data_IF_891150911237
#
_entry.id   IF_891150911237
#
_cell.length_a   1.000
_cell.length_b   1.000
_cell.length_c   1.000
_cell.angle_alpha   90.00
_cell.angle_beta   90.00
_cell.angle_gamma   90.00
#
_symmetry.space_group_name_H-M   'P 1'
#
loop_
_entity.id
_entity.type
_entity.pdbx_description
1 polymer ?
#
# COMPACT_ATOMS: atom_id res chain seq x y z
N UNK A 1 18.05 3.22 -18.16
CA UNK A 1 16.71 3.88 -17.13
C UNK A 1 15.32 3.10 -17.36
N UNK A 2 14.73 2.24 -16.47
CA UNK A 2 13.42 1.87 -16.49
C UNK A 2 12.54 2.50 -16.05
N UNK A 3 11.43 2.90 -16.80
CA UNK A 3 10.23 3.40 -16.67
C UNK A 3 9.19 2.29 -15.66
N UNK A 4 9.40 2.00 -14.44
CA UNK A 4 8.47 1.16 -14.11
C UNK A 4 7.17 2.00 -12.94
N UNK A 5 5.97 2.29 -14.26
CA UNK A 5 4.88 2.58 -13.92
C UNK A 5 4.42 1.62 -13.99
N UNK A 6 3.84 0.76 -13.34
CA UNK A 6 3.14 -0.07 -12.90
C UNK A 6 1.33 0.47 -12.53
N UNK A 7 1.11 0.93 -13.49
CA UNK A 7 -0.58 1.84 -13.28
C UNK A 7 -1.29 0.98 -12.61
N UNK A 8 -2.31 0.92 -12.07
CA UNK A 8 -3.57 -0.59 -11.64
C UNK A 8 -4.26 -0.19 -12.94
N UNK A 9 -5.07 -1.59 -13.41
CA UNK A 9 -5.50 -1.57 -14.56
C UNK A 9 -7.09 -0.58 -13.63
N UNK A 10 -7.64 -0.11 -14.68
CA UNK A 10 -8.88 0.48 -14.65
C UNK A 10 -9.76 -0.02 -13.31
N UNK A 11 -10.12 0.22 -12.49
CA UNK A 11 -11.03 -0.46 -11.14
C UNK A 11 -10.61 -1.83 -10.43
N UNK A 12 -9.54 -1.73 -10.50
CA UNK A 12 -9.04 -2.37 -9.60
C UNK A 12 -8.84 -2.55 -8.36
N UNK A 13 -8.81 -1.09 -7.72
CA UNK A 13 -8.83 -0.63 -6.51
C UNK A 13 -10.17 0.62 -6.42
N UNK A 14 -11.27 0.31 -6.95
CA UNK A 14 -12.05 1.31 -6.98
C UNK A 14 -12.89 0.29 -5.03
N UNK A 15 -12.99 -0.49 -4.69
CA UNK A 15 -13.35 -0.68 -3.53
C UNK A 15 -12.08 -1.47 -1.94
N UNK A 16 -12.18 -1.26 -0.96
CA UNK A 16 -11.64 -1.57 -0.47
C UNK A 16 -12.44 -2.92 0.16
N UNK A 17 -10.91 -3.80 0.24
CA UNK A 17 -11.16 -5.17 0.05
C UNK A 17 -11.42 -5.69 1.76
N UNK A 18 -12.90 -7.01 1.27
CA UNK A 18 -13.60 -7.35 2.31
C UNK A 18 -12.41 -7.33 3.71
N UNK A 19 -11.57 -8.00 3.70
CA UNK A 19 -10.38 -8.25 4.55
C UNK A 19 -10.35 -6.68 5.36
N UNK A 20 -9.97 -5.87 5.14
CA UNK A 20 -10.09 -4.71 5.64
C UNK A 20 -11.43 -3.63 5.93
N UNK A 21 -12.64 -4.05 5.11
CA UNK A 21 -13.55 -3.60 5.73
C UNK A 21 -14.05 -4.22 7.14
N UNK A 22 -13.78 -5.76 6.83
CA UNK A 22 -14.40 -6.13 8.35
C UNK A 22 -13.69 -6.46 9.49
N UNK A 23 -11.98 -5.39 9.33
CA UNK A 23 -11.35 -5.73 9.79
C UNK A 23 -11.84 -4.35 11.25
N UNK A 24 -12.18 -4.21 12.19
CA UNK A 24 -11.77 -3.00 13.61
C UNK A 24 -10.65 -2.68 13.90
N UNK A 25 -9.60 -3.29 13.48
CA UNK A 25 -8.29 -2.25 13.70
C UNK A 25 -7.79 -1.45 12.54
N UNK A 26 -8.34 -1.76 11.53
CA UNK A 26 -7.77 -1.85 10.00
C UNK A 26 -8.88 -0.38 9.63
N UNK A 27 -10.25 -1.02 9.58
CA UNK A 27 -11.61 0.10 9.15
C UNK A 27 -11.01 1.53 9.25
N UNK A 28 -11.47 2.22 10.72
CA UNK A 28 -10.98 3.43 10.88
C UNK A 28 -10.01 4.29 10.17
N UNK A 29 -8.22 4.10 9.68
CA UNK A 29 -7.75 4.08 8.99
C UNK A 29 -7.62 3.76 7.83
N UNK A 30 -8.40 3.16 6.96
CA UNK A 30 -8.89 3.17 5.73
C UNK A 30 -10.10 3.19 5.19
N UNK A 31 -10.90 3.51 5.69
CA UNK A 31 -12.94 4.05 5.63
C UNK A 31 -12.25 5.49 4.53
N UNK A 32 -12.84 5.35 3.48
CA UNK A 32 -12.79 6.72 2.35
C UNK A 32 -11.76 6.52 2.01
N UNK A 33 -10.32 6.12 2.18
CA UNK A 33 -9.24 5.93 1.71
C UNK A 33 -8.93 4.95 -0.23
N UNK A 34 -9.96 4.41 -0.49
CA UNK A 34 -10.53 4.07 -1.62
C UNK A 34 -10.18 5.83 -2.82
N UNK A 35 -8.96 5.00 -3.79
CA UNK A 35 -8.67 6.10 -4.67
C UNK A 35 -7.32 7.75 -4.07
N UNK A 36 -6.92 6.93 -2.92
CA UNK A 36 -5.68 7.69 -2.02
C UNK A 36 -4.84 6.78 -2.45
N UNK A 37 -5.24 5.15 -2.87
CA UNK A 37 -4.20 4.41 -3.46
C UNK A 37 -4.75 3.98 -4.84
N UNK A 38 -4.28 5.72 -6.02
CA UNK A 38 -4.35 5.83 -7.42
C UNK A 38 -3.05 4.51 -8.01
N UNK A 39 -2.78 3.20 -7.05
CA UNK A 39 -1.38 3.09 -7.70
C UNK A 39 -0.39 3.49 -7.42
N UNK A 40 -0.19 4.78 -6.47
CA UNK A 40 1.22 5.62 -6.19
C UNK A 40 1.80 5.04 -5.51
N UNK A 41 2.45 4.36 -6.09
CA UNK A 41 3.83 3.54 -5.21
C UNK A 41 4.69 4.32 -5.05
N UNK A 42 4.64 4.96 -3.92
CA UNK A 42 5.41 5.49 -2.72
C UNK A 42 6.88 4.22 -2.52
N UNK A 43 7.94 4.62 -2.84
CA UNK A 43 9.05 4.15 -2.41
C UNK A 43 8.94 4.46 -0.79
N UNK A 44 8.90 3.73 -0.09
CA UNK A 44 9.05 3.71 1.40
C UNK A 44 10.07 2.88 1.95
N UNK A 45 11.27 4.46 1.64
CA UNK A 45 12.62 4.34 2.69
C UNK A 45 12.77 4.36 3.47
N UNK A 46 13.16 3.11 4.40
CA UNK A 46 13.57 3.96 6.21
C UNK A 46 15.44 4.00 5.75
N UNK A 47 15.26 5.38 6.58
CA UNK A 47 16.85 5.59 7.07
C UNK A 47 18.09 4.14 6.73
N UNK A 48 19.00 3.94 6.53
CA UNK A 48 19.58 3.03 6.42
C UNK A 48 20.38 2.03 8.02
N UNK A 49 20.02 3.58 8.92
CA UNK A 49 20.30 2.97 10.06
C UNK A 49 19.40 1.83 10.56
N UNK A 50 17.77 2.19 10.06
CA UNK A 50 16.62 1.35 11.02
C UNK A 50 16.72 0.50 9.66
N UNK A 51 17.01 -0.22 8.90
CA UNK A 51 16.87 -1.23 7.59
C UNK A 51 17.36 -2.21 8.47
N UNK A 52 18.50 -2.63 8.97
CA UNK A 52 18.73 -3.85 9.86
C UNK A 52 17.49 -4.65 10.31
N UNK A 53 16.19 -4.49 11.09
CA UNK A 53 15.60 -5.16 11.80
C UNK A 53 14.13 -5.41 10.60
N UNK A 54 14.73 -5.28 9.19
CA UNK A 54 13.55 -5.39 8.72
C UNK A 54 13.98 -6.29 7.40
N UNK A 55 14.99 -6.38 7.12
CA UNK A 55 16.38 -7.92 6.50
C UNK A 55 16.17 -9.10 6.42
N UNK A 56 15.74 -9.94 6.04
CA UNK A 56 15.69 -10.97 5.87
C UNK A 56 15.22 -11.99 6.55
N UNK A 57 13.73 -11.20 6.62
CA UNK A 57 12.51 -11.92 7.42
C UNK A 57 11.71 -12.59 5.73
N UNK A 58 11.47 -13.98 6.67
CA UNK A 58 10.57 -14.76 5.66
C UNK A 58 9.70 -15.27 6.11
#
# INVERSE_FOLDING_TARGET
>A
MGIDKIKPTKGQFEEVSNHIRHDTRYWPHFKDCIEAIDGTHIKACISPSCQIPYIGRK
#
